data_IF_305097371543
#
_entry.id   IF_305097371543
#
_cell.length_a   1.000
_cell.length_b   1.000
_cell.length_c   1.000
_cell.angle_alpha   90.00
_cell.angle_beta   90.00
_cell.angle_gamma   90.00
#
_symmetry.space_group_name_H-M   'P 1'
#
loop_
_entity.id
_entity.type
_entity.pdbx_description
1 polymer ?
#
# COMPACT_ATOMS: atom_id res chain seq x y z
N UNK A 1 -10.30 -1.77 30.18
CA UNK A 1 -9.55 -2.16 28.81
C UNK A 1 -8.17 -2.88 29.35
N UNK A 2 -8.14 -4.21 28.73
CA UNK A 2 -7.01 -4.66 29.12
C UNK A 2 -5.75 -4.19 27.94
N UNK A 3 -4.21 -4.31 28.24
CA UNK A 3 -3.50 -3.65 27.27
C UNK A 3 -2.79 -4.87 26.60
N UNK A 4 -2.78 -4.82 25.24
CA UNK A 4 -2.51 -5.94 24.56
C UNK A 4 -0.94 -5.75 24.26
N UNK A 5 -0.52 -6.52 23.41
CA UNK A 5 1.05 -6.65 22.84
C UNK A 5 1.18 -5.71 22.17
N UNK A 6 2.10 -4.87 22.17
CA UNK A 6 2.28 -3.81 20.75
C UNK A 6 2.19 -4.64 19.46
N UNK A 7 2.56 -5.52 18.86
CA UNK A 7 2.88 -6.11 17.95
C UNK A 7 1.40 -6.60 17.38
N UNK A 8 0.62 -6.92 18.55
CA UNK A 8 -0.92 -7.41 17.90
C UNK A 8 -1.10 -9.30 18.23
N UNK A 9 0.31 -9.90 18.84
CA UNK A 9 0.52 -11.47 19.01
C UNK A 9 -0.71 -11.94 19.89
N UNK A 10 -1.53 -11.17 20.72
CA UNK A 10 -2.16 -11.32 21.80
C UNK A 10 -3.81 -11.33 20.31
N UNK A 11 -3.94 -11.29 19.69
CA UNK A 11 -5.07 -11.48 18.30
C UNK A 11 -4.92 -12.71 17.84
N UNK A 12 -3.37 -12.93 17.55
CA UNK A 12 -3.14 -14.58 16.80
C UNK A 12 -3.97 -15.40 17.42
N UNK A 13 -4.34 -16.13 16.53
CA UNK A 13 -5.33 -17.59 16.87
C UNK A 13 -4.30 -18.68 16.40
N UNK A 14 -3.98 -18.75 14.96
CA UNK A 14 -3.14 -19.76 14.33
C UNK A 14 -2.03 -19.37 13.31
N UNK A 15 -0.70 -19.65 13.82
CA UNK A 15 -0.17 -20.03 15.04
C UNK A 15 0.06 -19.49 16.17
N UNK A 16 -0.47 -20.23 17.00
CA UNK A 16 -0.24 -19.20 18.67
C UNK A 16 1.22 -18.69 18.68
N UNK A 17 1.72 -17.65 19.21
CA UNK A 17 3.23 -16.62 19.28
C UNK A 17 3.62 -16.42 18.16
N UNK A 18 2.64 -16.42 17.16
CA UNK A 18 3.66 -16.03 15.72
C UNK A 18 3.29 -14.23 15.92
N UNK A 19 4.16 -13.56 14.87
CA UNK A 19 3.12 -12.19 14.59
C UNK A 19 1.57 -12.04 13.32
N UNK A 20 1.27 -11.38 14.02
CA UNK A 20 -0.30 -11.42 12.66
C UNK A 20 0.14 -11.65 11.53
N UNK A 21 1.36 -10.85 11.07
CA UNK A 21 1.71 -11.00 9.44
C UNK A 21 2.31 -12.20 9.31
N UNK A 22 2.49 -13.70 10.44
CA UNK A 22 2.96 -14.89 9.83
C UNK A 22 1.82 -15.98 10.20
N UNK A 23 1.01 -15.05 10.74
CA UNK A 23 -0.18 -16.18 11.42
C UNK A 23 -1.44 -15.97 9.82
N UNK A 24 -2.04 -17.29 9.97
CA UNK A 24 -3.09 -17.95 9.04
C UNK A 24 -4.00 -17.04 9.48
N UNK A 25 -4.91 -17.23 10.87
CA UNK A 25 -5.71 -16.41 11.36
C UNK A 25 -5.38 -15.58 12.83
N UNK A 26 -6.42 -14.31 12.42
CA UNK A 26 -6.23 -13.76 13.32
C UNK A 26 -7.27 -13.36 13.72
N UNK A 27 -7.50 -13.00 15.08
CA UNK A 27 -8.86 -12.42 15.88
C UNK A 27 -9.27 -10.64 15.34
N UNK A 28 -10.60 -10.79 14.86
CA UNK A 28 -10.84 -9.71 14.30
C UNK A 28 -12.25 -9.37 14.98
N UNK A 29 -11.99 -9.54 16.43
CA UNK A 29 -13.47 -9.01 16.79
C UNK A 29 -13.09 -7.44 17.00
N UNK A 30 -14.19 -6.62 16.72
CA UNK A 30 -13.61 -4.98 17.03
C UNK A 30 -14.15 -4.46 18.36
N UNK A 31 -13.58 -4.88 19.40
CA UNK A 31 -13.01 -4.39 20.70
C UNK A 31 -11.63 -4.35 20.95
N UNK A 32 -11.61 -3.52 21.25
CA UNK A 32 -10.17 -2.56 21.04
C UNK A 32 -9.45 -3.07 22.37
N UNK A 33 -8.20 -3.43 22.51
CA UNK A 33 -7.20 -3.30 23.78
C UNK A 33 -6.62 -2.11 23.70
N UNK A 34 -6.16 -1.51 25.39
CA UNK A 34 -6.11 0.22 26.04
C UNK A 34 -5.38 0.64 25.09
N UNK A 35 -4.25 -0.02 24.19
CA UNK A 35 -3.03 0.20 23.25
C UNK A 35 -3.41 0.10 21.44
N UNK A 36 -4.68 -0.06 20.76
CA UNK A 36 -5.16 -0.19 19.84
C UNK A 36 -5.87 0.74 19.56
N UNK A 37 -5.73 1.28 18.19
CA UNK A 37 -6.89 2.01 17.72
C UNK A 37 -8.16 1.61 16.64
N UNK A 38 -9.34 1.95 16.76
CA UNK A 38 -10.10 1.24 16.04
C UNK A 38 -10.57 2.29 14.65
N UNK A 39 -10.71 1.92 13.56
CA UNK A 39 -10.72 2.19 12.46
C UNK A 39 -12.25 2.31 11.41
N UNK A 40 -13.07 3.45 10.73
CA UNK A 40 -14.19 3.08 10.21
C UNK A 40 -13.34 3.18 8.69
N UNK A 41 -12.95 1.94 8.07
CA UNK A 41 -12.02 1.59 6.91
C UNK A 41 -13.18 2.46 5.89
N UNK A 42 -12.84 3.04 4.67
CA UNK A 42 -13.89 3.54 3.50
C UNK A 42 -13.00 2.84 2.15
N UNK A 43 -11.73 2.37 2.57
CA UNK A 43 -11.21 2.23 0.65
C UNK A 43 -10.12 1.31 1.24
N UNK A 44 -9.87 0.57 0.82
CA UNK A 44 -8.58 -0.59 0.56
C UNK A 44 -7.88 -0.55 -0.55
N UNK A 45 -6.76 -0.48 -0.24
CA UNK A 45 -5.77 -0.84 -1.78
C UNK A 45 -5.12 -1.89 -1.54
N UNK A 46 -5.56 -3.04 -2.62
CA UNK A 46 -4.74 -4.10 -2.26
C UNK A 46 -3.32 -3.68 -3.36
N UNK A 47 -2.44 -4.77 -2.95
CA UNK A 47 -1.53 -4.77 -3.70
C UNK A 47 -1.25 -5.13 -4.88
N UNK A 48 -0.95 -4.70 -5.75
CA UNK A 48 -1.13 -5.17 -7.36
C UNK A 48 -0.61 -6.96 -7.34
N UNK A 49 0.38 -7.13 -7.10
CA UNK A 49 0.11 -8.95 -7.17
C UNK A 49 -0.57 -9.71 -6.45
N UNK A 50 -1.58 -9.30 -5.42
CA UNK A 50 -2.63 -9.45 -5.06
C UNK A 50 -3.44 -9.53 -5.40
N UNK A 51 -3.89 -8.32 -5.85
CA UNK A 51 -5.42 -7.96 -6.63
C UNK A 51 -5.03 -8.79 -8.13
N UNK A 52 -4.20 -9.00 -8.78
CA UNK A 52 -3.69 -9.53 -9.81
C UNK A 52 -4.09 -10.71 -10.47
N UNK A 53 -3.33 -11.48 -9.33
CA UNK A 53 -3.07 -12.92 -9.32
C UNK A 53 -5.18 -12.97 -8.35
N UNK A 54 -5.51 -12.60 -7.62
CA UNK A 54 -7.33 -12.53 -7.45
C UNK A 54 -8.31 -12.69 -8.59
N UNK A 55 -7.67 -11.64 -9.41
CA UNK A 55 -8.93 -11.35 -11.02
C UNK A 55 -8.05 -12.04 -11.53
N UNK A 56 -7.44 -12.67 -11.93
CA UNK A 56 -7.05 -14.15 -12.64
C UNK A 56 -7.26 -15.03 -12.28
N UNK A 57 -7.69 -15.68 -11.05
CA UNK A 57 -7.85 -17.11 -10.21
C UNK A 57 -9.57 -17.03 -10.33
N UNK A 58 -10.42 -15.50 -10.87
CA UNK A 58 -11.69 -14.96 -10.59
C UNK A 58 -12.04 -15.23 -12.52
N UNK A 59 -11.13 -15.01 -13.25
CA UNK A 59 -11.16 -14.67 -14.90
C UNK A 59 -11.72 -13.75 -14.71
N UNK A 60 -11.52 -12.32 -14.20
CA UNK A 60 -11.75 -11.17 -14.67
C UNK A 60 -13.38 -10.64 -13.82
N UNK A 61 -13.82 -11.65 -13.43
CA UNK A 61 -15.48 -11.29 -13.11
C UNK A 61 -14.83 -10.70 -11.70
N UNK A 62 -15.65 -9.43 -11.69
CA UNK A 62 -15.38 -8.26 -10.13
C UNK A 62 -17.06 -9.17 -9.72
N UNK A 63 -18.09 -10.19 -9.74
CA UNK A 63 -18.54 -10.82 -8.83
C UNK A 63 -17.84 -11.60 -8.36
N UNK A 64 -17.35 -12.40 -8.81
CA UNK A 64 -16.22 -13.65 -8.29
C UNK A 64 -14.93 -12.89 -7.48
N UNK A 65 -14.36 -11.76 -7.87
CA UNK A 65 -13.40 -10.99 -6.87
C UNK A 65 -13.89 -10.45 -5.76
N UNK A 66 -15.13 -10.11 -5.88
CA UNK A 66 -15.95 -9.96 -4.66
C UNK A 66 -16.12 -10.82 -3.93
N UNK A 67 -16.25 -11.50 -3.97
CA UNK A 67 -16.59 -12.76 -3.19
C UNK A 67 -15.39 -13.88 -2.75
N UNK A 68 -14.20 -13.50 -3.12
CA UNK A 68 -12.92 -14.10 -3.03
C UNK A 68 -12.17 -12.60 -1.70
N UNK A 69 -12.06 -12.23 -2.16
CA UNK A 69 -12.28 -11.05 -1.51
C UNK A 69 -12.85 -11.19 0.48
N UNK A 70 -13.79 -11.10 0.27
CA UNK A 70 -14.58 -11.68 1.74
C UNK A 70 -14.11 -13.15 2.42
N UNK A 71 -14.27 -13.99 1.26
CA UNK A 71 -13.77 -15.32 1.76
C UNK A 71 -12.49 -15.48 2.72
N UNK A 72 -11.70 -14.60 1.79
CA UNK A 72 -10.09 -14.69 2.75
C UNK A 72 -10.39 -13.59 4.31
N UNK A 73 -10.80 -12.46 3.80
CA UNK A 73 -10.69 -11.93 5.48
C UNK A 73 -11.73 -12.57 6.14
N UNK A 74 -13.09 -13.23 5.87
CA UNK A 74 -13.63 -14.10 6.26
C UNK A 74 -13.27 -15.39 7.43
N UNK A 75 -12.86 -15.67 6.85
CA UNK A 75 -11.33 -17.41 7.24
C UNK A 75 -10.05 -16.63 8.05
N UNK A 76 -9.59 -15.68 7.62
CA UNK A 76 -8.20 -15.03 7.95
C UNK A 76 -8.27 -14.60 9.01
N UNK A 77 -9.26 -13.18 9.13
CA UNK A 77 -9.63 -12.14 10.00
C UNK A 77 -8.97 -11.29 9.20
N UNK A 78 -8.76 -10.82 8.67
CA UNK A 78 -7.09 -10.07 7.82
C UNK A 78 -7.26 -9.91 6.87
N UNK A 79 -7.31 -9.16 5.31
CA UNK A 79 -6.82 -9.00 4.43
C UNK A 79 -5.39 -9.63 3.87
N UNK A 80 -4.62 -10.89 3.57
CA UNK A 80 -4.30 -11.73 3.23
C UNK A 80 -4.04 -12.80 2.32
N UNK A 81 -3.63 -12.34 0.85
CA UNK A 81 -4.14 -13.47 0.00
C UNK A 81 -2.93 -14.47 0.28
N UNK A 82 -3.41 -15.66 0.26
CA UNK A 82 -2.79 -17.00 0.71
C UNK A 82 -1.77 -17.26 -0.17
N UNK A 83 -1.97 -16.90 -1.79
CA UNK A 83 -0.73 -16.98 -2.65
C UNK A 83 -0.03 -16.21 -3.00
N UNK A 84 0.13 -15.02 -2.68
CA UNK A 84 1.42 -13.98 -2.61
C UNK A 84 1.54 -13.77 -1.10
N UNK A 85 1.43 -14.00 -0.41
CA UNK A 85 1.23 -13.60 1.15
C UNK A 85 1.03 -11.96 1.44
N UNK A 86 0.78 -10.75 0.63
CA UNK A 86 0.63 -9.81 1.07
C UNK A 86 -0.89 -9.26 0.95
N UNK A 87 -0.86 -7.82 0.92
CA UNK A 87 -2.21 -7.41 1.65
C UNK A 87 -2.50 -6.21 0.82
N UNK A 88 -1.80 -5.20 0.96
CA UNK A 88 -1.87 -3.64 0.62
C UNK A 88 -2.10 -2.32 2.19
N UNK A 89 -2.97 -2.22 1.87
CA UNK A 89 -3.37 -0.64 2.95
C UNK A 89 -4.45 -0.09 2.76
N UNK A 90 -4.77 0.39 3.82
CA UNK A 90 -6.55 0.95 3.94
C UNK A 90 -6.48 2.62 4.38
N UNK A 91 -7.68 3.58 3.64
CA UNK A 91 -7.84 4.34 4.48
C UNK A 91 -9.05 4.47 5.18
N UNK A 92 -9.13 5.38 6.63
CA UNK A 92 -10.49 5.27 7.00
C UNK A 92 -10.59 6.22 8.20
N UNK A 93 -11.35 6.78 8.91
CA UNK A 93 -11.78 7.64 10.25
C UNK A 93 -11.29 6.81 11.11
N UNK A 94 -10.44 7.28 12.36
CA UNK A 94 -10.79 6.77 13.63
C UNK A 94 -11.68 6.81 14.33
N UNK A 95 -11.96 5.80 15.01
CA UNK A 95 -13.41 5.65 15.58
C UNK A 95 -13.32 6.32 16.60
N UNK A 96 -12.14 5.00 17.74
CA UNK A 96 -11.85 5.16 19.15
C UNK A 96 -10.47 5.16 18.84
N UNK A 97 -9.74 5.67 19.90
CA UNK A 97 -8.12 5.49 20.62
C UNK A 97 -8.41 5.08 21.89
N UNK A 98 -7.24 3.96 21.78
CA UNK A 98 -7.03 3.21 23.49
C UNK A 98 -6.28 4.27 24.37
N UNK A 99 -6.59 4.54 25.32
CA UNK A 99 -6.26 4.99 26.31
C UNK A 99 -4.51 5.34 26.75
N UNK A 100 -3.96 4.23 26.17
CA UNK A 100 -2.12 3.96 26.42
C UNK A 100 -1.38 4.31 25.02
N UNK A 101 -2.12 4.58 24.20
CA UNK A 101 -1.58 5.20 22.51
C UNK A 101 -1.23 6.41 23.13
N UNK A 102 0.21 6.33 22.74
CA UNK A 102 0.86 7.66 22.80
C UNK A 102 1.31 8.48 22.22
N UNK A 103 0.74 8.42 20.84
CA UNK A 103 0.25 9.61 19.94
C UNK A 103 -0.98 10.43 20.60
N UNK A 104 -0.94 11.84 21.01
CA UNK A 104 -1.33 12.32 21.93
C UNK A 104 -2.23 13.50 20.35
N UNK A 105 -1.32 13.69 19.72
CA UNK A 105 -1.92 14.38 18.26
C UNK A 105 -3.17 14.34 17.26
N UNK A 106 -3.08 12.50 17.67
CA UNK A 106 -3.73 12.19 16.76
C UNK A 106 -5.52 11.88 17.53
N UNK A 107 -6.79 12.43 16.61
CA UNK A 107 -8.07 12.43 17.74
C UNK A 107 -9.33 11.48 16.38
N UNK A 108 -9.78 11.58 17.51
CA UNK A 108 -10.98 10.76 17.08
C UNK A 108 -12.03 11.29 16.11
N UNK A 109 -12.09 10.78 14.20
CA UNK A 109 -12.52 11.62 13.31
C UNK A 109 -11.70 12.06 12.63
N UNK A 110 -10.24 11.64 12.19
CA UNK A 110 -9.45 12.12 11.81
C UNK A 110 -9.40 11.41 10.57
N UNK A 111 -9.49 11.10 9.70
CA UNK A 111 -8.71 10.62 7.71
C UNK A 111 -7.08 10.25 8.18
N UNK A 112 -7.20 8.53 8.00
CA UNK A 112 -5.70 8.22 8.42
C UNK A 112 -5.40 7.28 7.00
N UNK A 113 -4.24 6.99 6.71
CA UNK A 113 -3.97 6.16 6.24
C UNK A 113 -3.28 5.06 6.72
N UNK A 114 -3.27 3.50 6.73
CA UNK A 114 -2.31 2.90 7.45
C UNK A 114 -1.30 2.61 6.97
N UNK A 115 0.16 3.07 7.21
CA UNK A 115 1.20 2.46 6.55
C UNK A 115 2.04 0.94 6.56
N UNK A 116 0.88 0.34 6.94
CA UNK A 116 1.19 -1.06 7.99
C UNK A 116 0.57 -2.16 6.97
N UNK A 117 0.78 -3.07 6.29
CA UNK A 117 0.21 -4.01 5.54
C UNK A 117 -1.34 -5.06 6.35
N UNK A 118 -1.74 -4.76 5.16
CA UNK A 118 -3.24 -5.43 5.19
C UNK A 118 -3.32 -6.96 5.94
N UNK A 119 -1.84 -7.60 5.88
CA UNK A 119 -1.73 -8.72 5.74
C UNK A 119 -1.68 -9.05 7.27
N UNK A 120 -1.40 -8.25 8.22
CA UNK A 120 -0.96 -7.98 9.69
C UNK A 120 -2.39 -7.54 10.05
N UNK A 121 -3.08 -6.88 9.89
CA UNK A 121 -4.20 -5.73 10.43
C UNK A 121 -5.72 -6.63 10.58
N UNK A 122 -6.23 -6.45 11.26
CA UNK A 122 -7.77 -7.42 11.90
C UNK A 122 -8.21 -6.80 10.94
N UNK A 123 -9.39 -6.99 10.29
CA UNK A 123 -10.16 -6.34 9.56
C UNK A 123 -11.49 -7.07 9.22
N UNK A 124 -12.83 -6.43 9.85
CA UNK A 124 -14.00 -6.76 8.93
C UNK A 124 -14.73 -6.00 8.20
N UNK A 125 -15.10 -6.72 7.32
CA UNK A 125 -15.55 -6.29 5.89
C UNK A 125 -17.27 -6.88 6.18
N UNK A 126 -18.01 -5.60 6.47
CA UNK A 126 -19.42 -5.65 6.74
C UNK A 126 -20.41 -5.91 5.02
N UNK A 127 -19.73 -4.92 4.14
CA UNK A 127 -20.17 -4.88 2.78
C UNK A 127 -18.87 -4.43 1.58
N UNK A 128 -19.01 -5.00 0.67
CA UNK A 128 -17.91 -3.94 -0.58
C UNK A 128 -19.05 -3.20 -1.26
N UNK A 129 -18.73 -2.27 -1.46
CA UNK A 129 -19.67 -0.83 -1.81
C UNK A 129 -18.89 -0.89 -3.43
N UNK A 130 -17.82 -0.61 -3.87
CA UNK A 130 -17.66 -0.76 -4.98
C UNK A 130 -16.20 -1.56 -5.41
N UNK A 131 -15.36 -2.24 -6.66
CA UNK A 131 -14.15 -2.57 -6.87
C UNK A 131 -13.96 -2.11 -8.20
N UNK A 132 -12.65 -1.29 -7.84
CA UNK A 132 -11.85 -0.83 -8.96
C UNK A 132 -10.94 -1.59 -9.16
N UNK A 133 -11.44 -2.61 -10.80
CA UNK A 133 -10.42 -3.57 -11.69
C UNK A 133 -8.89 -2.71 -11.87
N UNK A 134 -9.09 -1.51 -12.00
CA UNK A 134 -7.81 -1.08 -12.60
C UNK A 134 -6.66 -0.21 -12.07
N UNK A 135 -7.28 -0.07 -10.47
CA UNK A 135 -6.43 0.79 -9.78
C UNK A 135 -6.31 -0.35 -8.33
N UNK A 136 -7.09 -1.38 -8.50
CA UNK A 136 -6.72 -2.27 -7.21
C UNK A 136 -7.33 -1.83 -6.09
N UNK A 137 -8.28 -1.09 -5.97
CA UNK A 137 -8.86 -0.32 -4.66
C UNK A 137 -10.39 -0.50 -4.75
N UNK A 138 -10.62 -0.86 -3.30
CA UNK A 138 -11.94 -1.80 -3.22
C UNK A 138 -12.72 -0.57 -2.50
N UNK A 139 -13.64 0.29 -2.38
CA UNK A 139 -14.53 0.47 -1.22
C UNK A 139 -15.46 -0.08 -1.00
N UNK A 140 -15.57 -0.55 0.90
CA UNK A 140 -16.26 -1.12 1.90
C UNK A 140 -16.60 -0.55 2.56
N UNK A 141 -17.91 -1.11 3.02
CA UNK A 141 -18.18 -0.33 4.66
C UNK A 141 -17.63 -1.47 5.72
N UNK A 142 -16.64 -1.05 6.64
CA UNK A 142 -16.11 -1.95 7.80
C UNK A 142 -15.40 -1.21 8.70
N UNK A 143 -14.45 -2.33 9.50
CA UNK A 143 -13.82 -1.40 10.64
C UNK A 143 -12.45 -2.28 10.37
N UNK A 144 -10.97 -1.89 11.20
CA UNK A 144 -10.36 -2.59 10.96
C UNK A 144 -9.37 -1.98 12.98
N UNK A 145 -8.13 -2.80 12.97
CA UNK A 145 -7.57 -2.38 14.10
C UNK A 145 -6.26 -2.42 13.88
N UNK A 146 -5.88 -0.90 13.93
CA UNK A 146 -4.13 -0.34 14.43
C UNK A 146 -3.61 -0.62 15.13
N UNK A 147 -2.69 -1.76 15.41
CA UNK A 147 -1.72 -1.63 16.94
C UNK A 147 -0.96 -0.74 16.96
N UNK A 148 -0.61 -0.63 18.36
CA UNK A 148 0.40 0.46 18.61
C UNK A 148 1.86 0.86 17.94
N UNK A 149 2.36 -0.61 17.68
CA UNK A 149 3.45 -0.47 16.71
C UNK A 149 2.97 -0.36 14.85
N UNK A 150 1.73 0.23 14.98
CA UNK A 150 1.11 0.71 13.73
C UNK A 150 1.89 2.00 13.56
N UNK A 151 2.20 2.18 11.76
CA UNK A 151 2.23 3.59 11.51
C UNK A 151 1.09 3.76 10.43
N UNK A 152 0.89 5.06 10.32
CA UNK A 152 -0.13 6.01 9.88
C UNK A 152 0.22 7.26 9.45
N UNK A 153 -0.60 7.62 8.30
CA UNK A 153 -0.78 8.99 8.33
C UNK A 153 -1.75 9.71 8.41
N UNK A 154 -1.86 11.05 8.94
CA UNK A 154 -3.30 11.53 8.85
C UNK A 154 -3.18 12.63 7.38
N UNK A 155 -4.33 12.12 7.07
CA UNK A 155 -4.49 12.56 5.53
C UNK A 155 -4.35 13.88 5.46
N UNK A 156 -3.87 14.81 4.18
CA UNK A 156 -4.12 15.91 4.21
C UNK A 156 -5.76 16.46 3.47
N UNK A 157 -6.30 17.52 3.67
CA UNK A 157 -7.61 18.00 3.63
C UNK A 157 -7.88 18.38 2.10
N UNK A 158 -6.54 19.06 1.16
CA UNK A 158 -6.12 19.50 -0.04
C UNK A 158 -5.84 18.08 -1.04
N UNK A 159 -5.98 17.31 -1.00
CA UNK A 159 -5.74 15.99 -1.40
C UNK A 159 -6.58 15.15 -1.46
N UNK A 160 -7.39 14.52 -2.77
CA UNK A 160 -8.31 13.06 -2.41
C UNK A 160 -7.91 12.64 -2.24
N UNK A 161 -8.96 11.61 -1.29
CA UNK A 161 -8.34 10.67 -0.16
C UNK A 161 -7.65 9.61 -0.97
N UNK A 162 -8.29 9.21 -2.60
CA UNK A 162 -7.66 7.98 -3.19
C UNK A 162 -6.41 8.08 -3.74
N UNK A 163 -5.67 9.57 -4.62
CA UNK A 163 -5.07 10.02 -4.80
C UNK A 163 -3.74 9.88 -4.12
N UNK A 164 -3.97 10.16 -1.92
CA UNK A 164 -3.59 9.80 -0.97
C UNK A 164 -3.00 8.55 -0.65
N UNK A 165 -3.80 7.72 -1.03
CA UNK A 165 -3.60 6.09 -0.71
C UNK A 165 -2.46 5.98 -1.60
N UNK A 166 -3.21 5.94 -3.33
CA UNK A 166 -2.34 5.69 -4.43
C UNK A 166 -1.34 5.80 -4.17
N UNK A 167 -0.61 6.94 -3.91
CA UNK A 167 0.96 7.67 -3.39
C UNK A 167 1.18 7.35 -2.06
N UNK A 168 0.73 6.80 -1.15
CA UNK A 168 1.23 6.46 0.09
C UNK A 168 1.72 5.04 -0.12
N UNK A 169 1.41 4.37 -0.80
CA UNK A 169 1.11 2.89 -1.12
C UNK A 169 2.79 2.78 -1.47
N UNK A 170 3.29 3.63 -2.43
CA UNK A 170 4.47 3.46 -2.85
C UNK A 170 5.51 4.53 -2.33
N UNK A 171 5.30 5.25 -1.40
CA UNK A 171 6.19 6.01 -1.14
C UNK A 171 7.69 5.84 -0.46
N UNK A 172 7.57 4.61 -0.01
CA UNK A 172 9.00 4.35 0.30
C UNK A 172 10.24 4.33 -0.57
N UNK A 173 9.49 4.29 -1.77
CA UNK A 173 10.24 4.21 -2.59
C UNK A 173 11.14 5.39 -3.04
N UNK A 174 10.64 6.73 -3.15
CA UNK A 174 10.95 7.92 -3.54
C UNK A 174 11.63 8.35 -2.67
N UNK A 175 10.73 8.23 -1.09
CA UNK A 175 11.90 8.00 0.18
C UNK A 175 12.92 7.93 0.09
N UNK A 176 13.30 6.76 -0.40
CA UNK A 176 14.76 6.20 -0.08
C UNK A 176 15.31 6.91 -1.25
N UNK A 177 15.12 7.82 -2.76
CA UNK A 177 15.52 8.16 -3.66
C UNK A 177 16.11 9.42 -3.12
N UNK A 178 15.15 9.96 -2.39
CA UNK A 178 15.50 11.50 -2.00
C UNK A 178 17.10 11.12 -0.72
N UNK A 179 16.93 10.02 -0.19
CA UNK A 179 18.14 9.95 0.95
C UNK A 179 19.35 9.81 -0.24
N UNK A 180 19.10 8.91 -1.13
CA UNK A 180 20.02 8.31 -1.49
C UNK A 180 20.89 8.83 -3.10
N UNK A 181 19.85 9.86 -3.58
CA UNK A 181 20.29 10.63 -5.05
C UNK A 181 21.47 12.09 -4.16
N UNK A 182 22.04 12.28 -4.76
CA UNK A 182 22.85 13.94 -4.27
C UNK A 182 22.69 14.30 -5.91
N UNK A 183 22.90 15.81 -5.71
CA UNK A 183 23.52 16.65 -6.77
C UNK A 183 24.48 15.93 -7.98
N UNK A 184 24.07 16.03 -9.24
CA UNK A 184 25.38 15.38 -10.10
C UNK A 184 25.37 14.07 -10.44
N UNK A 185 24.54 13.18 -9.27
CA UNK A 185 24.39 11.91 -9.52
C UNK A 185 23.51 11.25 -11.09
N UNK A 186 24.06 10.26 -11.52
CA UNK A 186 23.46 9.73 -12.48
C UNK A 186 22.80 8.39 -12.53
N UNK A 187 21.60 8.45 -12.01
CA UNK A 187 20.50 7.47 -11.64
C UNK A 187 19.74 6.92 -12.95
N UNK A 188 19.83 5.51 -12.59
CA UNK A 188 18.59 4.98 -13.36
C UNK A 188 17.21 4.01 -12.71
N UNK A 189 16.43 4.46 -13.61
CA UNK A 189 15.08 4.10 -12.91
C UNK A 189 14.26 3.02 -13.46
N UNK A 190 14.46 1.48 -13.33
CA UNK A 190 14.01 0.48 -14.16
C UNK A 190 12.04 0.37 -14.00
N UNK A 191 11.15 0.23 -14.74
CA UNK A 191 9.75 0.67 -14.70
C UNK A 191 9.61 1.70 -14.33
N UNK A 192 9.85 2.76 -14.97
CA UNK A 192 9.55 4.29 -14.72
C UNK A 192 8.10 4.60 -14.69
N UNK A 193 7.37 3.71 -15.55
CA UNK A 193 5.61 4.21 -16.00
C UNK A 193 4.97 3.79 -14.74
N UNK A 194 5.23 3.01 -14.11
CA UNK A 194 4.40 2.27 -12.86
C UNK A 194 4.36 3.47 -11.68
N UNK A 195 3.39 3.52 -10.83
CA UNK A 195 3.38 4.72 -9.68
C UNK A 195 4.34 4.82 -8.88
N UNK A 196 5.16 3.77 -8.35
CA UNK A 196 6.50 3.95 -7.63
C UNK A 196 8.16 4.66 -8.93
N UNK A 197 7.60 3.97 -10.26
CA UNK A 197 8.94 4.92 -10.91
C UNK A 197 8.60 6.04 -11.49
N UNK A 198 7.48 6.62 -11.62
CA UNK A 198 6.64 7.97 -11.73
C UNK A 198 7.27 9.18 -10.34
N UNK A 199 6.98 8.76 -9.14
CA UNK A 199 7.43 9.03 -8.28
C UNK A 199 9.22 9.10 -8.28
N UNK A 200 9.98 8.25 -8.07
CA UNK A 200 11.54 8.07 -8.03
C UNK A 200 11.86 8.83 -9.00
N UNK A 201 11.43 8.94 -10.34
CA UNK A 201 11.74 9.75 -11.16
C UNK A 201 11.86 10.93 -10.68
N UNK A 202 10.52 11.31 -10.29
CA UNK A 202 10.58 13.13 -10.37
C UNK A 202 11.13 12.93 -9.04
N UNK A 203 11.71 12.01 -8.11
CA UNK A 203 12.57 12.83 -6.76
C UNK A 203 13.84 12.85 -7.60
N UNK A 204 14.30 11.99 -8.17
CA UNK A 204 15.22 12.25 -8.77
C UNK A 204 15.72 13.02 -9.98
N UNK A 205 15.09 13.23 -10.48
CA UNK A 205 15.16 15.05 -10.97
C UNK A 205 15.34 15.84 -10.37
N UNK A 206 14.69 15.90 -9.39
CA UNK A 206 14.92 17.21 -8.37
C UNK A 206 16.20 17.11 -7.13
N UNK A 207 17.27 15.79 -7.23
CA UNK A 207 17.64 15.70 -6.20
C UNK A 207 19.34 15.70 -7.16
N UNK A 208 19.13 14.63 -8.36
CA UNK A 208 20.51 14.97 -9.69
C UNK A 208 20.52 16.32 -9.76
N UNK A 209 19.63 17.26 -10.03
CA UNK A 209 19.60 18.52 -10.61
C UNK A 209 20.30 18.85 -12.16
N UNK A 210 20.53 19.35 -12.54
CA UNK A 210 21.20 20.10 -13.92
C UNK A 210 22.53 19.30 -14.28
N UNK A 211 23.47 19.02 -13.33
CA UNK A 211 24.36 18.33 -13.22
C UNK A 211 24.32 16.67 -13.26
N UNK A 212 23.32 16.28 -12.84
CA UNK A 212 22.95 14.86 -13.03
C UNK A 212 22.21 14.46 -14.16
N UNK A 213 22.22 13.11 -14.48
CA UNK A 213 21.23 12.47 -14.98
C UNK A 213 20.46 11.51 -14.61
N UNK A 214 19.21 11.79 -15.31
CA UNK A 214 18.09 10.41 -14.69
C UNK A 214 17.79 9.47 -16.00
N UNK A 215 18.11 8.58 -16.29
CA UNK A 215 17.93 7.36 -17.13
C UNK A 215 16.58 6.57 -16.74
N UNK A 216 15.37 6.77 -17.89
CA UNK A 216 14.20 5.88 -16.92
C UNK A 216 14.34 4.60 -18.52
N UNK A 217 14.24 2.92 -18.03
CA UNK A 217 14.12 2.14 -18.73
C UNK A 217 12.72 1.97 -18.38
N UNK A 218 11.49 1.96 -20.02
CA UNK A 218 10.26 1.28 -19.95
C UNK A 218 10.36 0.46 -21.08
N UNK A 219 9.35 -0.34 -20.44
CA UNK A 219 8.87 -1.64 -21.46
C UNK A 219 7.71 -1.10 -22.22
N UNK A 220 6.82 -0.10 -22.23
CA UNK A 220 5.27 0.21 -22.36
C UNK A 220 5.71 1.79 -22.97
N UNK A 221 5.43 1.64 -24.83
CA UNK A 221 6.10 2.99 -25.41
C UNK A 221 5.20 3.66 -24.73
N UNK A 222 3.98 3.61 -24.55
CA UNK A 222 3.09 4.47 -24.06
C UNK A 222 3.63 5.20 -22.63
N UNK A 223 3.55 4.79 -21.57
CA UNK A 223 4.31 4.91 -20.38
C UNK A 223 5.27 5.94 -20.70
N UNK A 224 6.49 5.35 -21.45
CA UNK A 224 7.76 5.75 -22.00
C UNK A 224 7.59 7.51 -22.30
N UNK A 225 6.59 7.38 -22.95
CA UNK A 225 5.82 8.81 -23.68
C UNK A 225 5.02 9.46 -22.33
N UNK A 226 4.83 9.06 -21.66
CA UNK A 226 4.33 9.88 -20.81
C UNK A 226 5.28 10.43 -19.65
N UNK A 227 6.37 9.78 -19.35
CA UNK A 227 7.14 10.24 -18.78
C UNK A 227 7.91 11.37 -19.55
N UNK A 228 8.21 11.20 -20.99
CA UNK A 228 8.65 12.40 -21.76
C UNK A 228 8.12 13.98 -21.74
N UNK A 229 6.88 13.73 -21.87
CA UNK A 229 5.93 14.94 -21.81
C UNK A 229 6.08 15.59 -20.76
N UNK A 230 6.03 14.30 -19.12
CA UNK A 230 5.88 15.27 -18.05
C UNK A 230 7.48 15.58 -17.48
N UNK A 231 8.42 15.37 -18.12
CA UNK A 231 9.68 15.95 -17.97
C UNK A 231 10.22 15.18 -16.74
N UNK A 232 10.07 13.81 -17.02
CA UNK A 232 10.22 13.16 -15.42
C UNK A 232 11.98 12.29 -15.73
N UNK A 233 12.35 12.48 -17.04
CA UNK A 233 13.99 11.81 -16.95
C UNK A 233 14.40 12.72 -18.08
N UNK A 234 16.71 12.43 -17.80
CA UNK A 234 16.82 13.70 -19.20
C UNK A 234 16.60 12.59 -20.16
N UNK A 235 16.43 10.99 -20.13
CA UNK A 235 15.98 9.98 -21.20
C UNK A 235 15.76 8.69 -21.08
N UNK A 236 15.16 8.47 -21.76
CA UNK A 236 13.86 7.51 -21.48
C UNK A 236 14.12 6.36 -22.58
N UNK A 237 14.48 5.29 -22.49
CA UNK A 237 14.47 4.06 -23.02
C UNK A 237 14.10 3.03 -23.26
N UNK A 238 13.12 3.09 -24.17
CA UNK A 238 12.07 1.62 -24.36
C UNK A 238 12.44 0.81 -24.82
N UNK A 239 12.74 -0.51 -23.36
CA UNK A 239 13.31 -1.86 -23.60
C UNK A 239 12.71 -2.72 -22.78
N UNK A 240 12.81 -4.03 -22.99
CA UNK A 240 12.49 -5.15 -22.38
C UNK A 240 14.04 -5.09 -21.27
N UNK A 241 13.62 -4.95 -19.92
CA UNK A 241 14.84 -4.52 -18.94
C UNK A 241 15.19 -5.89 -18.74
N UNK A 242 14.70 -7.25 -18.88
CA UNK A 242 14.83 -8.60 -18.86
C UNK A 242 15.99 -9.38 -20.05
N UNK A 243 16.42 -7.99 -20.96
CA UNK A 243 17.54 -8.19 -21.75
C UNK A 243 18.21 -7.45 -21.42
N UNK A 244 19.30 -7.65 -21.02
CA UNK A 244 20.15 -6.25 -20.67
C UNK A 244 21.22 -6.39 -21.55
N UNK A 245 21.48 -7.22 -22.42
CA UNK A 245 22.10 -6.87 -23.51
C UNK A 245 21.57 -5.90 -24.94
N UNK A 246 20.21 -6.17 -25.06
CA UNK A 246 19.33 -5.33 -25.58
C UNK A 246 19.34 -3.76 -25.05
N UNK A 247 19.17 -3.41 -23.93
CA UNK A 247 19.71 -2.39 -23.14
C UNK A 247 20.50 -1.21 -23.14
N UNK A 248 21.58 -2.79 -22.82
CA UNK A 248 23.29 -1.84 -23.09
C UNK A 248 23.45 -1.29 -23.89
N UNK A 249 22.67 -1.87 -25.69
CA UNK A 249 23.32 -1.28 -27.23
C UNK A 249 22.34 0.07 -27.29
N UNK A 250 20.99 -0.12 -26.56
CA UNK A 250 20.41 1.77 -27.10
C UNK A 250 20.86 2.77 -25.62
#
# INVERSE_FOLDING_TARGET
MEKGCPFGTHRVIEPKGSLPQGAKKIDNTMSIFSNEILIDVSTLNIDSASFTQIKQACGNDAVKVRQMILDIVNERGKMQNPVTGSGGMLIGKVRSIGKDIKDKTLKEGDSIATLVSLSLTPLKIDEILSINMQNDQVDIRGSAILFESGIYAVLPQDLPQKLALAVLDVAGAPAQVDKLVKPGMNVCIIGGGGKSGVLCSYQAMKNAGSKGKVIVIEYSEQNAKKIKEMNLATDVIVADATKPIDVYQK
#
